data_IF_422568116731
#
_entry.id   IF_422568116731
#
_cell.length_a   1.000
_cell.length_b   1.000
_cell.length_c   1.000
_cell.angle_alpha   90.00
_cell.angle_beta   90.00
_cell.angle_gamma   90.00
#
_symmetry.space_group_name_H-M   'P 1'
#
loop_
_entity.id
_entity.type
_entity.pdbx_description
1 polymer ?
#
# COMPACT_ATOMS: atom_id res chain seq x y z
N UNK A 1 49.62 -21.45 -6.26
CA UNK A 1 49.34 -21.23 -5.05
C UNK A 1 47.54 -20.98 -4.43
N UNK A 2 47.14 -21.86 -3.60
CA UNK A 2 45.66 -22.09 -3.72
C UNK A 2 45.47 -21.20 -2.59
N UNK A 3 44.47 -20.29 -2.26
CA UNK A 3 43.77 -19.98 -0.94
C UNK A 3 43.19 -20.68 -0.36
N UNK A 4 43.67 -20.53 0.77
CA UNK A 4 43.17 -21.59 1.75
C UNK A 4 41.36 -21.08 2.65
N UNK A 5 40.71 -22.34 3.08
CA UNK A 5 39.26 -21.77 3.08
C UNK A 5 39.22 -21.68 4.91
N UNK A 6 38.59 -20.07 5.22
CA UNK A 6 37.94 -19.59 6.33
C UNK A 6 37.17 -20.36 7.28
N UNK A 7 37.69 -21.07 8.28
CA UNK A 7 36.56 -21.83 9.57
C UNK A 7 35.97 -21.12 10.25
N UNK A 8 34.10 -21.44 9.88
CA UNK A 8 32.94 -21.10 10.91
C UNK A 8 33.67 -21.58 12.47
N UNK A 9 33.84 -21.08 13.16
CA UNK A 9 33.53 -20.89 14.46
C UNK A 9 32.06 -21.35 15.25
N UNK A 10 31.83 -22.93 15.19
CA UNK A 10 30.31 -22.51 16.37
C UNK A 10 30.22 -22.32 17.40
N UNK A 11 29.95 -21.74 18.20
CA UNK A 11 30.14 -21.58 19.98
C UNK A 11 28.66 -22.00 20.08
N UNK A 12 28.93 -23.76 20.36
CA UNK A 12 27.97 -24.36 21.56
C UNK A 12 27.34 -23.32 22.89
N UNK A 13 26.73 -22.99 23.13
CA UNK A 13 26.21 -22.58 24.45
C UNK A 13 25.34 -23.53 25.41
N UNK A 14 25.65 -23.92 26.22
CA UNK A 14 25.06 -24.94 27.40
C UNK A 14 23.70 -25.25 27.54
N UNK A 15 23.13 -25.55 28.10
CA UNK A 15 21.70 -25.25 28.80
C UNK A 15 21.85 -25.71 30.04
N UNK A 16 21.24 -25.43 30.97
CA UNK A 16 21.05 -25.49 32.08
C UNK A 16 19.55 -25.80 33.16
N UNK A 17 19.36 -26.80 32.93
CA UNK A 17 18.05 -27.06 33.42
C UNK A 17 17.79 -26.70 34.65
N UNK A 18 16.78 -25.95 34.99
CA UNK A 18 16.35 -25.61 36.04
C UNK A 18 14.61 -26.13 36.16
N UNK A 19 14.26 -27.02 37.42
CA UNK A 19 13.08 -27.59 37.23
C UNK A 19 12.27 -26.00 37.89
N UNK A 20 11.40 -26.11 37.53
CA UNK A 20 10.39 -25.02 38.59
C UNK A 20 8.75 -25.68 38.44
N UNK A 21 8.34 -26.51 39.44
CA UNK A 21 6.88 -26.92 39.41
C UNK A 21 5.96 -26.02 38.36
N UNK A 22 4.84 -26.82 37.86
CA UNK A 22 4.34 -25.87 36.73
C UNK A 22 3.10 -25.39 37.80
N UNK A 23 2.61 -24.61 37.78
CA UNK A 23 1.16 -24.03 38.24
C UNK A 23 0.55 -23.88 36.82
N UNK A 24 -0.29 -25.02 36.22
CA UNK A 24 -1.20 -25.38 35.40
C UNK A 24 -2.15 -24.53 34.65
N UNK A 25 -1.45 -22.81 34.47
CA UNK A 25 -3.04 -22.10 34.18
C UNK A 25 -3.39 -22.62 32.78
N UNK A 26 -4.50 -23.37 32.68
CA UNK A 26 -4.75 -23.15 31.39
C UNK A 26 -5.44 -22.31 30.03
N UNK A 27 -4.69 -22.26 29.36
CA UNK A 27 -4.86 -21.01 28.34
C UNK A 27 -5.89 -21.11 27.63
N UNK A 28 -6.42 -20.11 27.72
CA UNK A 28 -7.97 -19.71 27.10
C UNK A 28 -8.43 -20.21 25.85
N UNK A 29 -8.56 -21.21 25.71
CA UNK A 29 -8.72 -21.93 24.74
C UNK A 29 -9.11 -21.02 23.13
N UNK A 30 -8.22 -21.08 22.11
CA UNK A 30 -8.77 -19.86 20.99
C UNK A 30 -10.22 -20.35 20.64
N UNK A 31 -11.18 -19.61 20.80
CA UNK A 31 -12.62 -19.88 20.01
C UNK A 31 -12.85 -20.02 18.89
N UNK A 32 -12.71 -21.11 18.52
CA UNK A 32 -12.82 -21.75 16.75
C UNK A 32 -13.75 -20.94 16.30
N UNK A 33 -13.77 -20.06 15.51
CA UNK A 33 -15.02 -19.35 14.68
C UNK A 33 -15.98 -20.29 13.53
N UNK A 34 -17.42 -20.22 13.88
CA UNK A 34 -17.76 -21.18 13.23
C UNK A 34 -17.80 -21.30 11.77
N UNK A 35 -16.98 -22.17 10.88
CA UNK A 35 -16.82 -22.34 9.95
C UNK A 35 -18.22 -22.30 9.34
N UNK A 36 -18.27 -21.50 8.10
CA UNK A 36 -19.42 -21.48 7.08
C UNK A 36 -19.53 -22.81 6.11
N UNK A 37 -18.53 -24.25 6.21
CA UNK A 37 -18.21 -24.97 5.51
C UNK A 37 -17.45 -24.86 3.88
N UNK A 38 -16.81 -23.39 4.09
CA UNK A 38 -16.26 -23.32 2.91
C UNK A 38 -14.75 -23.32 2.88
N UNK A 39 -14.32 -23.72 2.35
CA UNK A 39 -12.50 -23.91 1.91
C UNK A 39 -11.97 -22.95 1.34
N UNK A 40 -10.77 -22.57 0.93
CA UNK A 40 -10.45 -22.37 -0.10
C UNK A 40 -10.49 -22.25 -1.20
N UNK A 41 -10.39 -21.17 -2.24
CA UNK A 41 -11.03 -22.16 -3.67
C UNK A 41 -9.42 -23.15 -4.78
N UNK A 42 -9.92 -23.65 -5.37
CA UNK A 42 -9.29 -24.68 -5.44
C UNK A 42 -7.93 -24.27 -6.11
N UNK A 43 -7.10 -24.98 -5.94
CA UNK A 43 -5.59 -24.49 -6.05
C UNK A 43 -4.92 -23.43 -5.13
N UNK A 44 -5.74 -23.21 -4.00
CA UNK A 44 -5.50 -22.05 -2.96
C UNK A 44 -5.05 -22.89 -1.76
N UNK A 45 -4.25 -22.36 -0.69
CA UNK A 45 -4.35 -22.76 0.34
C UNK A 45 -4.53 -21.74 1.74
N UNK A 46 -4.72 -21.73 2.66
CA UNK A 46 -5.19 -21.07 3.74
C UNK A 46 -4.12 -21.41 5.32
N UNK A 47 -2.98 -20.19 5.17
CA UNK A 47 -2.10 -19.98 6.16
C UNK A 47 -2.79 -19.34 7.42
N UNK A 48 -3.15 -19.58 8.62
CA UNK A 48 -3.55 -18.83 9.42
C UNK A 48 -3.20 -19.13 10.86
N UNK A 49 -2.38 -18.95 11.50
CA UNK A 49 -1.45 -19.64 12.77
C UNK A 49 -1.99 -18.54 13.89
N UNK A 50 -2.45 -19.44 14.92
CA UNK A 50 -3.00 -18.82 15.82
C UNK A 50 -2.64 -17.06 16.65
N UNK A 51 -2.90 -16.27 16.40
CA UNK A 51 -2.82 -14.88 17.12
C UNK A 51 -3.08 -14.49 18.79
N UNK A 52 -1.99 -14.94 19.32
CA UNK A 52 -2.15 -14.32 20.74
C UNK A 52 -2.73 -13.18 20.90
N UNK A 53 -3.67 -13.39 21.74
CA UNK A 53 -4.39 -12.42 22.63
C UNK A 53 -3.75 -11.24 22.98
N UNK A 54 -4.02 -10.12 22.83
CA UNK A 54 -3.35 -9.01 23.66
C UNK A 54 -4.02 -9.00 24.26
N UNK A 55 -3.20 -8.15 26.08
CA UNK A 55 -3.54 -7.86 27.28
C UNK A 55 -3.86 -6.33 27.71
N UNK A 56 -5.17 -5.90 28.06
CA UNK A 56 -5.41 -4.60 27.72
C UNK A 56 -6.28 -4.00 29.06
N UNK A 57 -5.53 -3.16 30.05
CA UNK A 57 -6.53 -3.30 31.27
C UNK A 57 -6.34 -4.20 32.15
N UNK A 58 -5.46 -4.78 32.27
CA UNK A 58 -5.92 -6.58 32.78
C UNK A 58 -6.45 -7.85 32.48
N UNK A 59 -6.99 -7.50 31.19
CA UNK A 59 -8.16 -8.56 30.55
C UNK A 59 -7.74 -8.87 29.27
N UNK A 60 -7.98 -10.30 28.92
CA UNK A 60 -7.19 -10.68 27.32
C UNK A 60 -8.60 -10.06 26.73
N UNK A 61 -7.80 -9.73 25.46
CA UNK A 61 -8.81 -9.70 24.09
C UNK A 61 -9.13 -10.99 23.65
N UNK A 62 -10.03 -11.16 23.02
CA UNK A 62 -10.95 -12.71 22.37
C UNK A 62 -10.75 -12.55 21.08
N UNK A 63 -9.80 -13.19 20.76
CA UNK A 63 -9.06 -13.58 19.14
C UNK A 63 -10.27 -14.79 18.50
N UNK A 64 -10.42 -14.58 17.42
CA UNK A 64 -11.45 -15.59 16.59
C UNK A 64 -10.63 -15.75 15.48
N UNK A 65 -10.32 -17.06 15.02
CA UNK A 65 -9.98 -17.29 13.34
C UNK A 65 -10.57 -18.42 12.62
N UNK A 66 -10.68 -18.46 11.60
CA UNK A 66 -10.98 -19.64 10.56
C UNK A 66 -11.11 -19.68 9.68
N UNK A 67 -12.37 -19.76 8.55
CA UNK A 67 -11.93 -19.65 7.67
C UNK A 67 -13.69 -19.27 6.95
N UNK A 68 -14.10 -18.13 6.27
CA UNK A 68 -15.53 -17.60 6.10
C UNK A 68 -14.75 -17.15 4.34
N UNK A 69 -16.11 -17.33 3.36
CA UNK A 69 -16.02 -16.66 2.06
C UNK A 69 -14.95 -16.97 0.98
N UNK A 70 -14.50 -18.46 1.66
CA UNK A 70 -13.25 -18.93 0.87
C UNK A 70 -11.99 -18.17 1.33
N UNK A 71 -11.80 -17.48 2.13
CA UNK A 71 -10.76 -16.62 2.95
C UNK A 71 -10.69 -16.97 3.89
N UNK A 72 -9.56 -16.91 4.40
CA UNK A 72 -8.84 -16.90 6.01
C UNK A 72 -8.85 -15.71 7.03
N UNK A 73 -9.90 -15.37 8.01
CA UNK A 73 -9.61 -14.73 8.46
C UNK A 73 -9.48 -14.51 9.88
N UNK A 74 -9.44 -13.24 10.85
CA UNK A 74 -9.20 -12.71 12.02
C UNK A 74 -9.85 -12.05 12.47
N UNK A 75 -10.58 -12.02 13.78
CA UNK A 75 -11.45 -11.37 14.46
C UNK A 75 -11.08 -11.14 15.70
N UNK A 76 -10.49 -9.94 16.49
CA UNK A 76 -10.38 -9.74 18.34
C UNK A 76 -11.14 -8.82 18.35
N UNK A 77 -11.59 -8.96 19.66
CA UNK A 77 -12.57 -8.49 20.23
C UNK A 77 -12.02 -7.77 21.36
N UNK A 78 -11.72 -6.35 22.15
CA UNK A 78 -11.37 -6.36 23.53
C UNK A 78 -12.35 -6.76 24.66
N UNK A 79 -12.33 -6.67 25.70
CA UNK A 79 -13.42 -7.15 26.52
C UNK A 79 -13.83 -6.18 27.33
N UNK A 80 -13.25 -4.47 27.34
CA UNK A 80 -14.41 -3.29 26.76
C UNK A 80 -14.58 -3.31 25.46
N UNK A 81 -15.34 -3.42 24.73
CA UNK A 81 -15.39 -3.48 23.17
C UNK A 81 -16.39 -2.35 23.55
N UNK A 82 -15.66 -1.34 22.65
CA UNK A 82 -17.25 -0.08 22.52
C UNK A 82 -17.78 -0.08 21.60
N UNK A 83 -18.42 -0.87 21.14
CA UNK A 83 -19.24 -1.26 20.09
C UNK A 83 -18.80 -0.63 18.22
N UNK A 84 -17.80 -0.28 18.42
CA UNK A 84 -17.37 0.45 16.68
C UNK A 84 -16.67 -0.91 16.34
N UNK A 85 -16.66 -1.49 15.14
CA UNK A 85 -15.18 -2.30 14.42
C UNK A 85 -14.95 -1.73 13.32
N UNK A 86 -13.33 -2.56 13.49
CA UNK A 86 -12.40 -1.62 12.28
C UNK A 86 -12.04 -2.92 11.24
N UNK A 87 -12.54 -2.73 9.96
CA UNK A 87 -12.47 -4.06 9.12
C UNK A 87 -10.75 -3.46 8.65
N UNK A 88 -9.98 -4.46 8.25
CA UNK A 88 -8.60 -3.89 8.15
C UNK A 88 -8.08 -4.62 6.14
N UNK A 89 -8.05 -3.96 6.06
CA UNK A 89 -8.13 -3.74 3.75
C UNK A 89 -6.35 -4.37 3.94
N UNK A 90 -5.77 -5.55 3.69
CA UNK A 90 -4.14 -5.55 3.55
C UNK A 90 -3.97 -4.92 2.09
N UNK A 91 -2.60 -5.14 1.87
CA UNK A 91 -2.09 -4.80 0.48
C UNK A 91 -1.75 -5.78 -0.37
N UNK A 92 -1.14 -5.51 -1.92
CA UNK A 92 -0.57 -7.12 -2.64
C UNK A 92 -0.13 -7.69 -2.00
N UNK A 93 0.02 -8.87 -2.47
CA UNK A 93 0.52 -10.36 -1.97
C UNK A 93 1.44 -10.90 -2.73
N UNK A 94 1.44 -10.46 -3.92
CA UNK A 94 1.79 -11.58 -5.26
C UNK A 94 1.14 -11.89 -5.47
N UNK A 95 1.47 -13.30 -6.63
CA UNK A 95 0.31 -14.35 -7.20
C UNK A 95 0.66 -15.51 -6.37
N UNK A 96 1.16 -15.65 -5.38
CA UNK A 96 1.24 -17.11 -4.92
C UNK A 96 -0.07 -17.78 -4.32
N UNK A 97 0.02 -19.04 -4.04
CA UNK A 97 -1.45 -19.67 -4.10
C UNK A 97 -1.89 -19.77 -2.38
N UNK A 98 -0.71 -19.08 -1.26
CA UNK A 98 -0.74 -19.40 0.00
C UNK A 98 -1.82 -17.99 0.34
N UNK A 99 -3.23 -18.02 0.89
CA UNK A 99 -3.61 -16.65 1.82
C UNK A 99 -3.59 -16.60 3.42
N UNK A 100 -3.14 -15.37 3.60
CA UNK A 100 -3.08 -15.56 4.89
C UNK A 100 -3.54 -14.00 5.31
N UNK A 101 -4.52 -13.96 6.26
CA UNK A 101 -4.72 -12.80 7.50
C UNK A 101 -3.85 -12.23 7.98
N UNK A 102 -3.79 -10.81 8.00
CA UNK A 102 -3.05 -10.32 8.92
C UNK A 102 -3.72 -9.13 9.99
N UNK A 103 -2.85 -8.72 11.09
CA UNK A 103 -3.45 -7.90 11.78
C UNK A 103 -3.51 -6.40 11.33
N UNK A 104 -4.03 -4.93 11.74
CA UNK A 104 -3.44 -3.93 11.27
C UNK A 104 -1.97 -3.91 11.56
N UNK A 105 -1.08 -3.09 10.82
CA UNK A 105 -0.13 -3.06 10.90
C UNK A 105 0.49 -1.70 11.90
N UNK A 106 1.46 -1.25 11.97
CA UNK A 106 2.28 -0.10 12.63
C UNK A 106 1.93 0.52 13.91
N UNK A 107 1.65 -1.06 15.11
CA UNK A 107 1.01 -0.84 16.36
C UNK A 107 -0.18 -0.24 16.41
N UNK A 108 -1.17 -0.42 14.96
CA UNK A 108 -2.60 -0.21 15.26
C UNK A 108 -3.24 -1.09 15.55
N UNK A 109 -2.89 -2.42 15.76
CA UNK A 109 -3.92 -3.61 16.12
C UNK A 109 -3.74 -3.20 17.74
N UNK A 110 -2.55 -2.78 18.69
CA UNK A 110 -2.61 -2.60 20.02
C UNK A 110 -3.28 -1.14 20.00
N UNK A 111 -2.82 -0.10 19.51
CA UNK A 111 -3.99 1.14 19.39
C UNK A 111 -6.02 0.77 19.47
N UNK A 112 -6.12 -0.16 18.66
CA UNK A 112 -7.20 -0.21 18.20
C UNK A 112 -7.92 -0.89 19.61
N UNK A 113 -7.49 -1.90 19.82
CA UNK A 113 -7.97 -2.74 21.44
C UNK A 113 -7.72 -1.83 22.36
N UNK A 114 -6.65 -1.07 22.70
CA UNK A 114 -6.35 -0.38 23.62
C UNK A 114 -8.06 0.73 23.32
N UNK A 115 -8.65 1.06 22.92
CA UNK A 115 -9.21 2.25 22.29
C UNK A 115 -11.10 1.82 22.73
N UNK A 116 -10.87 0.13 22.83
CA UNK A 116 -11.90 -0.37 22.99
C UNK A 116 -12.88 -0.75 21.51
N UNK A 117 -11.66 -0.66 20.23
CA UNK A 117 -12.18 -0.92 18.99
C UNK A 117 -11.78 -2.10 19.02
N UNK A 118 -13.03 -3.24 18.68
CA UNK A 118 -13.09 -4.66 17.80
C UNK A 118 -12.21 -4.45 16.27
N UNK A 119 -11.13 -5.16 15.72
CA UNK A 119 -10.94 -4.78 14.62
C UNK A 119 -11.03 -6.84 13.97
N UNK A 120 -11.37 -6.53 12.13
CA UNK A 120 -11.39 -7.80 11.56
C UNK A 120 -10.33 -7.78 10.45
N UNK A 121 -10.00 -9.41 9.83
CA UNK A 121 -9.24 -9.05 8.73
C UNK A 121 -9.79 -10.22 7.91
N UNK A 122 -9.56 -10.21 6.75
CA UNK A 122 -9.78 -10.98 5.71
C UNK A 122 -8.54 -11.28 4.92
N UNK A 123 -8.20 -12.48 4.73
CA UNK A 123 -7.12 -12.98 3.54
C UNK A 123 -7.54 -12.81 2.01
N UNK A 124 -8.94 -12.26 1.80
CA UNK A 124 -9.57 -12.44 0.48
C UNK A 124 -9.99 -13.63 0.11
N UNK A 125 -10.57 -14.05 -1.04
CA UNK A 125 -10.45 -15.62 -1.52
C UNK A 125 -9.27 -15.55 -2.43
N UNK A 126 -8.43 -14.99 -2.84
CA UNK A 126 -7.41 -14.96 -3.69
C UNK A 126 -6.18 -13.78 -3.77
N UNK A 127 -4.99 -14.04 -3.92
CA UNK A 127 -4.06 -13.59 -4.23
C UNK A 127 -4.08 -13.08 -5.52
N UNK A 128 -2.93 -12.31 -5.79
CA UNK A 128 -2.80 -10.99 -6.45
C UNK A 128 -3.63 -9.45 -6.76
N UNK A 129 -3.43 -8.82 -7.74
CA UNK A 129 -4.13 -7.37 -7.79
C UNK A 129 -5.51 -7.49 -8.16
N UNK A 130 -6.51 -7.89 -6.89
CA UNK A 130 -7.84 -8.11 -7.52
C UNK A 130 -9.18 -7.36 -6.31
N UNK A 131 -8.96 -6.43 -6.73
CA UNK A 131 -10.18 -5.37 -5.67
C UNK A 131 -11.23 -6.11 -5.08
N UNK A 132 -11.48 -6.54 -6.46
CA UNK A 132 -12.68 -6.88 -6.31
C UNK A 132 -13.34 -8.30 -5.14
N UNK A 133 -12.07 -8.75 -4.84
CA UNK A 133 -12.33 -10.02 -4.13
C UNK A 133 -11.93 -9.06 -3.03
N UNK A 134 -11.08 -8.29 -2.48
CA UNK A 134 -11.04 -7.08 -1.40
C UNK A 134 -12.29 -6.97 -0.84
N UNK A 135 -13.08 -6.07 -1.63
CA UNK A 135 -13.87 -5.61 -1.20
C UNK A 135 -15.34 -6.25 -0.71
N UNK A 136 -15.30 -7.74 -1.89
CA UNK A 136 -16.44 -8.82 -1.03
C UNK A 136 -15.70 -9.40 -0.03
N UNK A 137 -14.60 -9.47 -0.04
CA UNK A 137 -14.13 -10.40 1.40
C UNK A 137 -14.29 -9.42 2.77
N UNK A 138 -13.51 -8.13 2.74
CA UNK A 138 -14.01 -7.32 3.54
C UNK A 138 -15.59 -6.94 4.11
N UNK A 139 -16.02 -6.78 3.16
CA UNK A 139 -18.07 -6.90 3.75
C UNK A 139 -18.34 -8.22 4.21
N UNK A 140 -17.85 -9.40 3.43
CA UNK A 140 -18.69 -10.46 4.59
C UNK A 140 -18.21 -11.25 5.12
N UNK A 141 -16.70 -10.34 5.59
CA UNK A 141 -16.39 -10.30 6.90
C UNK A 141 -17.18 -9.72 8.33
N UNK A 142 -17.43 -9.08 7.77
CA UNK A 142 -17.90 -7.78 8.50
C UNK A 142 -19.76 -7.86 8.78
N UNK A 143 -19.97 -8.54 8.33
CA UNK A 143 -21.34 -9.49 7.87
C UNK A 143 -21.76 -10.95 9.34
N UNK A 144 -20.28 -11.57 8.97
CA UNK A 144 -19.88 -12.63 9.97
C UNK A 144 -19.75 -12.35 11.24
N UNK A 145 -19.11 -11.06 11.54
CA UNK A 145 -18.75 -9.87 12.77
C UNK A 145 -20.15 -10.22 12.85
N UNK A 146 -21.15 -9.33 12.38
CA UNK A 146 -22.41 -8.83 13.28
C UNK A 146 -23.26 -10.31 13.18
N UNK A 147 -23.20 -11.37 12.65
CA UNK A 147 -23.73 -12.79 13.20
C UNK A 147 -23.01 -12.90 14.52
N UNK A 148 -21.61 -13.55 14.54
CA UNK A 148 -21.43 -14.06 15.68
C UNK A 148 -21.07 -13.47 17.08
N UNK A 149 -20.38 -11.91 16.83
CA UNK A 149 -20.19 -11.29 17.66
C UNK A 149 -21.08 -10.62 18.28
N UNK A 150 -21.31 -9.28 17.47
CA UNK A 150 -22.72 -8.66 17.70
C UNK A 150 -22.65 -7.35 16.42
N UNK A 151 -23.65 -6.97 16.24
CA UNK A 151 -23.91 -5.90 15.30
C UNK A 151 -23.52 -4.34 15.83
N UNK A 152 -22.53 -4.34 15.04
CA UNK A 152 -21.41 -2.91 15.63
C UNK A 152 -22.01 -1.77 15.60
N UNK A 153 -21.91 -0.74 16.53
CA UNK A 153 -22.61 0.70 15.95
C UNK A 153 -22.14 1.81 14.73
N UNK A 154 -20.70 0.98 14.98
CA UNK A 154 -19.73 1.97 13.61
C UNK A 154 -19.32 0.65 12.67
N UNK A 155 -19.00 0.68 11.63
CA UNK A 155 -17.83 0.01 10.79
C UNK A 155 -16.93 1.16 9.84
N UNK A 156 -15.71 0.94 10.27
CA UNK A 156 -14.82 1.86 9.74
C UNK A 156 -13.46 0.92 8.88
N UNK A 157 -12.80 1.51 7.80
CA UNK A 157 -12.19 0.55 7.17
C UNK A 157 -10.70 1.64 7.29
N UNK A 158 -9.78 0.38 7.93
CA UNK A 158 -8.17 0.77 7.40
C UNK A 158 -7.50 0.01 6.94
N UNK A 159 -6.29 0.41 6.51
CA UNK A 159 -5.70 -0.57 5.50
C UNK A 159 -4.60 -0.21 4.54
N UNK A 160 -4.02 -0.53 4.01
CA UNK A 160 -2.46 -0.40 2.95
C UNK A 160 -2.84 -0.40 1.53
N UNK A 161 -1.50 0.34 0.97
CA UNK A 161 -0.96 -0.10 -0.69
C UNK A 161 -2.67 -0.57 -1.16
N UNK A 162 -2.75 -1.57 -1.86
CA UNK A 162 -4.25 -2.19 -2.65
C UNK A 162 -5.35 -2.37 -1.84
N UNK A 163 -4.95 -2.34 -0.12
CA UNK A 163 -6.46 -2.13 0.23
C UNK A 163 -6.75 -0.50 0.50
N UNK A 164 -5.98 -0.11 0.23
CA UNK A 164 -6.10 1.57 0.25
C UNK A 164 -7.32 1.51 -1.12
N UNK A 165 -6.89 0.87 -2.53
CA UNK A 165 -8.33 0.76 -3.10
C UNK A 165 -9.39 -0.02 -3.03
N UNK A 166 -9.30 -1.36 -2.33
CA UNK A 166 -10.31 -1.67 -1.68
C UNK A 166 -11.39 -0.60 -0.87
N UNK A 167 -10.34 0.17 -0.07
CA UNK A 167 -11.26 0.81 0.71
C UNK A 167 -11.89 2.10 -0.11
N UNK A 168 -11.00 2.79 -1.11
CA UNK A 168 -11.93 3.62 -2.04
C UNK A 168 -13.18 3.14 -3.09
N UNK A 169 -12.80 2.05 -3.29
CA UNK A 169 -13.78 1.43 -4.36
C UNK A 169 -14.98 0.50 -3.01
N UNK A 170 -15.04 0.29 -1.59
CA UNK A 170 -16.20 -0.03 -0.93
C UNK A 170 -16.68 1.36 -0.53
N UNK A 171 -15.94 1.98 -0.26
CA UNK A 171 -16.92 3.60 0.53
C UNK A 171 -18.32 3.50 -1.13
N UNK A 172 -17.83 3.15 -1.99
CA UNK A 172 -18.65 3.58 -3.31
C UNK A 172 -19.67 2.13 -3.60
N UNK A 173 -19.36 1.36 -3.63
CA UNK A 173 -20.00 -0.05 -3.52
C UNK A 173 -21.14 -0.23 -2.31
N UNK A 174 -20.82 0.05 -0.87
CA UNK A 174 -21.52 0.13 -0.17
C UNK A 174 -21.73 1.70 0.55
N UNK A 175 -22.70 2.65 -0.10
CA UNK A 175 -22.79 3.63 0.49
C UNK A 175 -23.42 3.68 1.32
N UNK A 176 -23.00 4.63 2.50
CA UNK A 176 -23.47 4.53 3.59
C UNK A 176 -23.13 3.73 5.33
N UNK A 177 -22.67 2.98 4.67
CA UNK A 177 -22.37 0.98 5.52
C UNK A 177 -21.04 1.91 6.36
N UNK A 178 -19.85 2.10 5.43
CA UNK A 178 -18.99 2.63 6.80
C UNK A 178 -19.41 3.92 7.15
N UNK A 179 -18.35 4.24 7.97
CA UNK A 179 -18.52 5.42 9.07
C UNK A 179 -17.52 6.32 9.03
N UNK A 180 -16.68 5.73 8.31
CA UNK A 180 -14.87 6.15 8.14
C UNK A 180 -13.87 5.77 7.81
N UNK A 181 -13.03 5.94 6.59
CA UNK A 181 -11.46 5.41 6.09
C UNK A 181 -10.52 5.81 6.30
N UNK A 182 -9.37 5.01 6.98
CA UNK A 182 -7.96 5.69 6.68
C UNK A 182 -7.15 4.51 5.78
N UNK A 183 -7.23 4.73 4.65
CA UNK A 183 -6.28 4.39 3.52
C UNK A 183 -4.85 5.38 3.45
N UNK A 184 -3.86 4.36 4.08
CA UNK A 184 -2.65 4.51 3.91
C UNK A 184 -1.73 3.77 3.14
N UNK A 185 -0.71 4.86 2.27
CA UNK A 185 -0.05 4.38 1.09
C UNK A 185 -1.04 3.67 0.03
N UNK A 186 -1.75 4.26 0.06
CA UNK A 186 -3.11 3.67 -0.45
C UNK A 186 -3.35 4.14 -2.05
N UNK A 187 -3.68 2.87 -3.21
CA UNK A 187 -3.90 3.39 -4.86
C UNK A 187 -4.77 3.62 -4.72
N UNK A 188 -5.56 4.83 -4.44
CA UNK A 188 -6.35 6.04 -4.74
C UNK A 188 -7.07 6.31 -5.92
N UNK A 189 -6.00 6.54 -6.67
CA UNK A 189 -5.86 6.73 -8.59
C UNK A 189 -6.14 5.59 -8.91
N UNK A 190 -6.41 4.76 -8.27
CA UNK A 190 -6.96 3.49 -9.56
C UNK A 190 -6.01 2.90 -10.61
N UNK A 191 -6.38 2.72 -11.55
CA UNK A 191 -5.72 2.08 -13.00
C UNK A 191 -4.51 3.32 -13.20
N UNK A 192 -4.52 4.36 -12.60
CA UNK A 192 -3.42 5.21 -13.10
C UNK A 192 -1.82 5.03 -12.66
N UNK A 193 -2.44 3.85 -11.77
CA UNK A 193 -0.75 3.20 -10.44
C UNK A 193 0.21 2.74 -12.01
N UNK A 194 -0.73 1.60 -12.97
CA UNK A 194 -0.33 1.05 -13.94
C UNK A 194 -0.08 1.74 -15.03
N UNK A 195 -0.88 2.94 -15.27
CA UNK A 195 0.24 3.86 -16.40
C UNK A 195 1.28 4.10 -16.23
N UNK A 196 1.39 4.57 -14.88
CA UNK A 196 2.41 5.04 -14.34
C UNK A 196 3.80 3.91 -14.53
N UNK A 197 3.56 2.69 -14.20
CA UNK A 197 4.41 1.96 -14.55
C UNK A 197 4.60 1.44 -15.97
N UNK A 198 3.99 1.37 -16.73
CA UNK A 198 3.76 1.41 -17.94
C UNK A 198 4.74 2.94 -18.71
N UNK A 199 4.43 3.90 -18.18
CA UNK A 199 4.78 5.35 -18.46
C UNK A 199 6.48 4.86 -18.27
N UNK A 200 6.96 4.55 -17.04
CA UNK A 200 8.26 4.26 -16.60
C UNK A 200 9.47 3.67 -17.33
N UNK A 201 8.63 2.71 -18.14
CA UNK A 201 9.27 1.47 -18.54
C UNK A 201 9.41 2.61 -20.44
N UNK A 202 8.66 2.74 -20.57
CA UNK A 202 7.89 3.02 -22.11
C UNK A 202 9.22 4.58 -22.52
N UNK A 203 9.06 5.67 -21.62
CA UNK A 203 10.06 6.30 -21.59
C UNK A 203 11.19 6.38 -21.27
N UNK A 204 12.22 5.35 -20.52
CA UNK A 204 13.51 4.75 -20.55
C UNK A 204 13.32 4.14 -21.54
N UNK A 205 13.31 3.19 -22.14
CA UNK A 205 13.11 2.92 -23.33
C UNK A 205 13.00 3.56 -24.54
N UNK A 206 12.31 4.70 -24.65
CA UNK A 206 12.72 5.75 -26.10
C UNK A 206 13.94 6.56 -25.32
N UNK A 207 13.94 7.05 -24.32
CA UNK A 207 15.45 8.41 -24.14
C UNK A 207 16.82 6.87 -24.07
N UNK A 208 16.49 5.79 -24.30
CA UNK A 208 17.75 4.65 -24.39
C UNK A 208 18.07 4.24 -25.64
N UNK A 209 17.12 4.59 -26.69
CA UNK A 209 17.13 4.12 -27.84
C UNK A 209 16.79 2.82 -28.18
N UNK A 210 15.95 2.25 -27.26
CA UNK A 210 15.64 0.82 -27.25
C UNK A 210 14.14 0.76 -27.45
N UNK A 211 13.28 -0.76 -27.84
CA UNK A 211 12.40 -1.16 -28.38
C UNK A 211 11.93 -2.64 -27.72
N UNK A 212 11.54 -2.56 -26.63
CA UNK A 212 11.12 -3.76 -25.90
C UNK A 212 9.71 -4.05 -25.38
N UNK A 213 8.77 -3.61 -25.98
CA UNK A 213 7.78 -3.47 -25.63
C UNK A 213 7.11 -3.98 -26.96
N UNK A 214 6.09 -5.15 -26.88
CA UNK A 214 5.86 -5.83 -25.54
C UNK A 214 6.99 -6.37 -24.52
N UNK A 215 6.90 -6.25 -23.48
CA UNK A 215 8.02 -6.86 -22.59
C UNK A 215 8.25 -8.43 -22.88
N UNK A 216 9.77 -8.46 -23.61
CA UNK A 216 10.00 -9.85 -23.05
C UNK A 216 10.60 -10.81 -22.47
N UNK A 217 10.54 -11.52 -21.91
CA UNK A 217 10.79 -12.27 -20.24
C UNK A 217 12.12 -12.50 -20.37
N UNK A 218 13.61 -11.93 -21.06
CA UNK A 218 14.77 -11.85 -20.76
C UNK A 218 14.54 -9.89 -20.59
N UNK A 219 13.73 -9.26 -20.28
CA UNK A 219 13.83 -8.05 -19.84
C UNK A 219 14.97 -7.40 -19.39
N UNK A 220 14.67 -7.71 -17.92
CA UNK A 220 15.63 -7.46 -16.90
C UNK A 220 17.28 -7.92 -17.39
N UNK A 221 17.40 -8.75 -18.01
CA UNK A 221 18.58 -9.21 -18.29
C UNK A 221 19.23 -8.73 -19.63
N UNK A 222 18.50 -8.51 -20.36
CA UNK A 222 18.82 -7.70 -21.94
C UNK A 222 18.63 -6.69 -22.25
N UNK A 223 17.72 -5.90 -21.96
CA UNK A 223 16.75 -4.29 -22.06
C UNK A 223 17.49 -3.36 -20.87
N UNK A 224 17.34 -4.31 -19.93
CA UNK A 224 17.19 -3.07 -18.68
C UNK A 224 19.12 -2.41 -18.18
N UNK A 225 19.79 -3.68 -18.52
CA UNK A 225 21.16 -3.03 -18.49
C UNK A 225 21.99 -2.33 -19.60
N UNK A 226 21.02 -2.26 -20.58
CA UNK A 226 21.71 -1.58 -21.51
C UNK A 226 20.84 -0.02 -21.63
N UNK A 227 19.85 0.40 -21.07
CA UNK A 227 19.14 1.24 -20.78
C UNK A 227 19.50 2.23 -19.64
N UNK A 228 20.15 1.41 -18.46
CA UNK A 228 20.98 1.86 -17.27
C UNK A 228 22.05 2.16 -17.89
N UNK A 229 23.16 1.45 -18.36
CA UNK A 229 23.97 2.41 -19.15
C UNK A 229 23.82 3.44 -19.78
N UNK A 230 23.70 3.54 -20.83
CA UNK A 230 22.68 4.62 -22.06
C UNK A 230 22.21 5.80 -20.80
N UNK A 231 21.71 5.65 -20.04
CA UNK A 231 21.14 6.66 -19.29
C UNK A 231 21.84 6.76 -17.98
N UNK A 232 23.31 6.14 -17.48
CA UNK A 232 23.97 6.90 -16.33
C UNK A 232 23.23 6.28 -15.43
N UNK A 233 22.07 5.71 -14.76
CA UNK A 233 21.61 4.97 -13.70
C UNK A 233 21.90 4.00 -13.14
N UNK A 234 23.04 3.30 -13.40
CA UNK A 234 24.04 1.95 -13.10
C UNK A 234 24.90 2.49 -11.59
N UNK A 235 25.32 3.45 -11.25
CA UNK A 235 25.87 4.01 -10.66
C UNK A 235 25.14 4.91 -9.59
N UNK A 236 23.63 5.11 -9.72
CA UNK A 236 22.83 6.30 -9.17
C UNK A 236 22.14 5.26 -7.91
N UNK A 237 22.86 5.98 -6.85
CA UNK A 237 22.16 5.02 -5.44
C UNK A 237 21.65 6.75 -4.44
N UNK A 238 20.74 6.01 -3.59
CA UNK A 238 19.82 6.80 -2.77
C UNK A 238 21.11 7.65 -1.68
N UNK A 239 21.12 9.00 -1.89
CA UNK A 239 22.19 9.79 -0.84
C UNK A 239 23.28 10.08 -1.59
N UNK A 240 23.42 9.37 -2.76
CA UNK A 240 24.94 9.18 -3.51
C UNK A 240 25.17 10.15 -4.24
N UNK A 241 26.58 10.61 -5.38
CA UNK A 241 26.23 11.30 -6.34
C UNK A 241 25.21 11.30 -7.39
N UNK A 242 24.88 12.52 -8.38
CA UNK A 242 24.12 12.03 -9.48
C UNK A 242 25.41 11.24 -10.59
N UNK A 243 25.09 10.13 -10.94
CA UNK A 243 25.72 9.56 -12.11
C UNK A 243 25.00 9.66 -13.50
N UNK A 244 23.61 10.35 -13.56
CA UNK A 244 22.76 10.59 -14.20
C UNK A 244 23.13 11.96 -15.47
N UNK A 245 23.53 11.30 -16.98
CA UNK A 245 23.61 12.10 -18.14
C UNK A 245 21.94 12.81 -18.31
N UNK A 246 22.48 13.39 -19.20
CA UNK A 246 21.04 14.21 -19.61
C UNK A 246 19.55 13.82 -19.81
N UNK A 247 20.03 12.09 -20.85
CA UNK A 247 18.62 11.43 -20.57
C UNK A 247 18.12 10.92 -19.27
N UNK A 248 19.15 10.70 -18.69
CA UNK A 248 18.62 10.20 -17.46
C UNK A 248 18.09 11.22 -16.27
N UNK A 249 18.65 12.23 -16.71
CA UNK A 249 17.92 13.47 -15.70
C UNK A 249 16.61 13.34 -16.75
N UNK A 250 16.58 13.28 -17.68
CA UNK A 250 15.11 13.81 -18.26
C UNK A 250 14.58 12.76 -17.81
N UNK A 251 14.46 11.29 -18.02
CA UNK A 251 13.91 9.88 -17.28
C UNK A 251 13.53 10.12 -15.72
N UNK A 252 14.44 10.87 -15.07
CA UNK A 252 13.95 11.52 -13.63
C UNK A 252 12.88 12.33 -13.50
N UNK A 253 13.18 13.37 -14.18
CA UNK A 253 12.26 14.53 -14.40
C UNK A 253 10.43 14.26 -14.75
N UNK A 254 10.52 13.12 -15.63
CA UNK A 254 9.34 12.40 -16.01
C UNK A 254 8.88 12.02 -15.27
N UNK A 255 9.32 11.19 -14.56
CA UNK A 255 9.10 10.17 -13.22
C UNK A 255 8.75 11.24 -12.25
N UNK A 256 9.11 12.22 -11.65
CA UNK A 256 8.92 13.35 -10.69
C UNK A 256 7.49 13.52 -11.01
N UNK A 257 7.75 13.92 -12.14
CA UNK A 257 6.26 14.57 -13.17
C UNK A 257 5.07 13.82 -12.83
N UNK A 258 5.28 12.75 -13.08
CA UNK A 258 4.09 11.31 -13.56
C UNK A 258 4.01 10.56 -11.81
N UNK A 259 4.67 11.28 -11.15
CA UNK A 259 4.16 10.58 -9.57
C UNK A 259 3.77 11.75 -8.79
N UNK A 260 3.87 13.20 -9.25
CA UNK A 260 2.74 14.02 -8.12
C UNK A 260 3.69 15.38 -8.01
N UNK A 261 4.61 15.48 -9.05
CA UNK A 261 5.07 16.87 -9.09
C UNK A 261 6.45 16.60 -8.37
N UNK A 262 7.65 17.80 -8.73
CA UNK A 262 8.30 18.27 -7.64
C UNK A 262 7.96 18.78 -6.19
N UNK A 263 8.80 17.65 -5.40
CA UNK A 263 8.76 17.99 -3.61
C UNK A 263 9.89 17.33 -3.66
N UNK A 264 9.95 17.84 -1.99
CA UNK A 264 11.05 17.44 -1.28
C UNK A 264 11.31 15.70 -1.51
N UNK A 265 12.40 15.31 -1.26
CA UNK A 265 13.13 14.20 -1.41
C UNK A 265 12.71 13.54 -2.91
N UNK A 266 11.83 13.93 -4.02
CA UNK A 266 11.95 13.36 -5.17
C UNK A 266 13.02 12.66 -5.92
N UNK A 267 14.26 13.63 -5.92
CA UNK A 267 15.59 12.79 -6.67
C UNK A 267 15.77 11.59 -5.87
N UNK A 268 16.20 11.35 -4.53
CA UNK A 268 16.40 10.30 -4.08
C UNK A 268 15.61 9.26 -3.87
N UNK A 269 13.80 9.56 -3.96
CA UNK A 269 12.96 8.78 -4.37
C UNK A 269 12.71 7.78 -5.73
N UNK A 270 13.65 8.78 -6.88
CA UNK A 270 14.29 8.23 -7.55
C UNK A 270 15.13 7.05 -7.58
N UNK A 271 16.56 7.34 -7.22
CA UNK A 271 17.39 6.72 -7.17
C UNK A 271 16.73 5.34 -6.19
N UNK A 272 15.69 5.48 -5.21
CA UNK A 272 15.48 4.30 -4.52
C UNK A 272 14.78 3.36 -5.16
N UNK A 273 13.77 3.70 -6.12
CA UNK A 273 12.88 3.03 -6.67
C UNK A 273 13.50 2.39 -8.03
N UNK A 274 14.18 3.18 -9.16
CA UNK A 274 14.38 2.81 -10.31
C UNK A 274 14.32 1.33 -11.16
N UNK A 275 15.26 1.18 -10.05
CA UNK A 275 15.17 -0.79 -10.63
C UNK A 275 14.15 -1.75 -10.40
N UNK A 276 13.13 -1.02 -9.01
CA UNK A 276 12.36 -2.24 -9.01
C UNK A 276 11.11 -1.42 -9.85
N UNK A 277 10.97 -0.67 -10.47
CA UNK A 277 10.38 0.42 -11.72
C UNK A 277 10.43 -0.75 -12.77
N UNK A 278 11.79 -0.87 -13.22
CA UNK A 278 12.29 -2.05 -14.61
C UNK A 278 11.65 -3.14 -13.78
N UNK A 279 11.65 -3.48 -12.73
CA UNK A 279 11.00 -5.23 -12.17
C UNK A 279 9.62 -5.21 -12.41
N UNK A 280 9.01 -4.45 -12.33
CA UNK A 280 7.47 -4.66 -12.28
C UNK A 280 6.69 -4.73 -13.81
N UNK A 281 7.43 -4.35 -14.56
CA UNK A 281 7.41 -4.36 -16.39
C UNK A 281 7.82 -6.49 -16.41
N UNK A 282 7.57 -6.89 -15.88
CA UNK A 282 8.29 -8.46 -16.38
C UNK A 282 7.04 -9.21 -16.43
N UNK A 283 6.65 -9.75 -15.27
CA UNK A 283 6.02 -10.97 -15.26
C UNK A 283 4.66 -10.88 -14.03
N UNK A 284 3.64 -11.52 -14.39
CA UNK A 284 3.30 -12.01 -13.57
C UNK A 284 3.77 -13.09 -12.77
N UNK A 285 4.04 -14.02 -12.85
CA UNK A 285 4.54 -15.22 -12.74
C UNK A 285 5.54 -15.11 -11.23
N UNK A 286 6.22 -13.71 -10.94
CA UNK A 286 7.03 -13.24 -10.03
C UNK A 286 6.24 -12.28 -9.05
N UNK A 287 4.77 -12.61 -9.22
CA UNK A 287 3.93 -11.38 -8.32
C UNK A 287 3.79 -10.05 -8.85
N UNK A 288 3.95 -9.43 -9.65
CA UNK A 288 4.58 -8.31 -10.63
C UNK A 288 3.14 -7.94 -10.74
N UNK A 289 2.46 -6.51 -9.88
CA UNK A 289 1.32 -6.31 -10.40
C UNK A 289 0.63 -5.56 -11.89
N UNK A 290 1.95 -5.30 -12.75
CA UNK A 290 1.59 -4.39 -13.71
C UNK A 290 1.38 -5.36 -15.26
N UNK A 291 1.46 -6.98 -15.16
CA UNK A 291 1.33 -7.34 -16.00
C UNK A 291 -0.04 -7.60 -16.18
N UNK A 292 -1.06 -7.88 -15.06
CA UNK A 292 -2.38 -8.20 -15.50
C UNK A 292 -3.28 -7.35 -15.47
N UNK A 293 -2.81 -6.93 -14.37
CA UNK A 293 -3.57 -5.26 -14.79
C UNK A 293 -2.90 -4.36 -15.53
N UNK A 294 -1.38 -4.51 -16.41
CA UNK A 294 -1.07 -4.37 -17.49
C UNK A 294 -1.89 -4.59 -18.73
N UNK A 295 -3.11 -5.11 -18.76
CA UNK A 295 -3.86 -5.41 -19.69
C UNK A 295 -4.58 -3.92 -19.88
N UNK A 296 -5.00 -3.58 -18.86
CA UNK A 296 -5.36 -2.01 -18.30
C UNK A 296 -4.63 -0.52 -18.99
N UNK A 297 -3.28 -0.75 -18.71
CA UNK A 297 -2.54 0.44 -18.98
C UNK A 297 -2.23 0.81 -19.93
N UNK A 298 -2.31 2.35 -20.32
CA UNK A 298 -2.34 2.89 -21.52
C UNK A 298 -1.51 4.17 -21.04
N UNK A 299 -0.68 4.75 -22.35
CA UNK A 299 -0.27 5.67 -22.31
C UNK A 299 -0.75 6.92 -23.35
N UNK A 300 -1.73 6.40 -24.02
CA UNK A 300 -2.28 7.02 -25.51
C UNK A 300 -2.72 8.30 -25.28
N UNK A 301 -2.75 9.16 -24.21
CA UNK A 301 -3.40 10.06 -23.82
C UNK A 301 -2.60 10.80 -22.87
N UNK A 302 -1.38 10.42 -22.46
CA UNK A 302 -0.30 10.98 -21.25
C UNK A 302 0.86 11.59 -22.36
N UNK A 303 0.86 12.91 -21.85
CA UNK A 303 2.07 14.13 -22.37
C UNK A 303 2.98 14.15 -21.26
N UNK A 304 4.12 13.85 -22.22
CA UNK A 304 5.26 13.38 -21.18
C UNK A 304 6.18 15.43 -21.13
N UNK A 305 6.75 15.53 -19.42
CA UNK A 305 7.14 16.85 -19.20
C UNK A 305 8.10 16.09 -18.02
N UNK A 306 9.31 16.81 -18.39
CA UNK A 306 9.67 17.76 -19.51
C UNK A 306 10.41 16.72 -20.90
N UNK A 307 9.68 17.47 -22.43
CA UNK A 307 10.03 16.92 -23.82
C UNK A 307 11.27 17.49 -24.01
N UNK A 308 11.97 17.57 -23.15
CA UNK A 308 13.87 17.90 -24.57
C UNK A 308 14.70 17.00 -22.76
N UNK A 309 15.82 16.78 -23.10
CA UNK A 309 16.73 16.91 -24.29
C UNK A 309 16.12 16.24 -26.06
N UNK A 310 15.16 14.91 -25.64
CA UNK A 310 14.52 14.16 -26.43
C UNK A 310 12.98 14.27 -26.55
N UNK A 311 12.54 14.52 -27.75
CA UNK A 311 10.79 14.68 -28.20
C UNK A 311 10.36 13.11 -27.50
N UNK A 312 9.51 13.29 -25.96
CA UNK A 312 9.06 11.93 -25.71
C UNK A 312 8.00 11.97 -26.41
N UNK A 313 7.19 13.30 -26.52
CA UNK A 313 5.93 12.93 -26.85
C UNK A 313 5.72 12.57 -28.64
N UNK A 314 6.83 12.12 -29.11
CA UNK A 314 6.52 11.85 -30.36
C UNK A 314 7.30 10.31 -30.69
N UNK A 315 8.42 10.56 -29.79
CA UNK A 315 9.27 9.27 -29.24
C UNK A 315 8.95 8.08 -29.01
N UNK A 316 7.99 8.19 -27.71
CA UNK A 316 7.62 7.29 -26.92
C UNK A 316 6.53 6.45 -27.38
N UNK A 317 6.52 5.30 -27.46
CA UNK A 317 5.69 4.03 -28.01
C UNK A 317 4.52 4.51 -27.12
N UNK A 318 3.28 4.70 -28.38
CA UNK A 318 2.28 4.48 -27.70
C UNK A 318 1.36 3.27 -27.59
N UNK A 319 0.78 3.18 -26.48
CA UNK A 319 0.02 1.80 -26.12
C UNK A 319 -1.38 1.75 -25.86
N UNK A 320 -2.24 1.03 -26.58
CA UNK A 320 -3.49 1.18 -26.05
C UNK A 320 -3.55 0.13 -24.76
N UNK A 321 -4.69 0.15 -23.90
CA UNK A 321 -5.30 -0.95 -23.13
C UNK A 321 -5.72 -2.03 -23.87
N UNK A 322 -5.06 -3.85 -23.51
CA UNK A 322 -5.94 -4.82 -24.38
C UNK A 322 -6.86 -5.05 -23.75
N UNK A 323 -7.15 -4.73 -22.80
CA UNK A 323 -8.93 -4.64 -22.03
C UNK A 323 -9.61 -3.81 -21.87
N UNK A 324 -9.82 -2.72 -23.04
CA UNK A 324 -10.39 -2.10 -22.81
C UNK A 324 -11.92 -1.70 -22.17
N UNK A 325 -12.58 -3.03 -22.35
CA UNK A 325 -13.70 -3.12 -21.50
C UNK A 325 -13.57 -3.42 -20.62
N UNK A 326 -12.68 -3.84 -19.59
CA UNK A 326 -11.88 -3.95 -18.02
C UNK A 326 -12.13 -2.35 -17.80
N UNK A 327 -10.92 -1.99 -18.61
CA UNK A 327 -10.67 -0.74 -18.09
C UNK A 327 -11.77 0.35 -18.18
N UNK A 328 -12.73 0.38 -18.76
CA UNK A 328 -13.83 1.26 -19.18
C UNK A 328 -15.42 0.83 -18.38
N UNK A 329 -15.04 -0.59 -17.41
CA UNK A 329 -16.33 -1.44 -16.29
C UNK A 329 -16.69 0.16 -15.28
N UNK A 330 -17.99 0.23 -15.34
CA UNK A 330 -18.28 0.98 -13.88
C UNK A 330 -18.54 0.27 -12.61
N UNK A 331 -18.44 -1.28 -13.16
CA UNK A 331 -18.26 -2.26 -12.33
C UNK A 331 -16.92 -2.72 -11.52
N UNK A 332 -17.86 -3.46 -10.58
CA UNK A 332 -16.64 -3.97 -9.37
C UNK A 332 -15.89 -5.02 -10.63
N UNK A 333 -14.77 -5.14 -10.57
CA UNK A 333 -14.09 -5.57 -11.40
C UNK A 333 -12.57 -5.87 -10.36
N UNK A 334 -11.85 -6.59 -11.02
CA UNK A 334 -10.42 -7.31 -10.69
C UNK A 334 -9.65 -5.57 -10.31
N UNK A 335 -9.48 -4.60 -11.07
CA UNK A 335 -8.74 -3.38 -10.98
C UNK A 335 -10.16 -2.46 -11.48
N UNK A 336 -11.05 -1.90 -10.26
CA UNK A 336 -12.13 -1.25 -11.07
C UNK A 336 -11.43 0.11 -10.55
N UNK A 337 -12.38 1.26 -10.88
CA UNK A 337 -12.55 2.55 -10.81
C UNK A 337 -13.20 3.06 -9.76
N UNK A 338 -12.09 4.05 -9.04
CA UNK A 338 -12.46 4.69 -7.83
C UNK A 338 -13.48 6.52 -8.45
N UNK A 339 -14.70 6.29 -8.26
CA UNK A 339 -15.20 7.59 -9.18
C UNK A 339 -14.79 8.98 -8.13
N UNK A 340 -14.40 8.85 -7.28
CA UNK A 340 -14.11 9.84 -6.02
C UNK A 340 -15.75 10.08 -5.18
N UNK A 341 -16.07 9.59 -5.38
CA UNK A 341 -17.92 9.42 -4.51
C UNK A 341 -17.73 8.76 -3.12
N UNK A 342 -16.92 9.35 -1.84
CA UNK A 342 -16.89 9.19 -0.73
C UNK A 342 -18.40 9.47 -0.35
N UNK A 343 -18.85 8.68 0.91
CA UNK A 343 -20.05 8.77 1.53
C UNK A 343 -19.58 9.28 3.27
N UNK A 344 -18.34 9.05 3.08
CA UNK A 344 -18.07 9.16 4.81
C UNK A 344 -16.35 9.60 4.88
N UNK A 345 -16.23 10.38 5.96
CA UNK A 345 -14.73 10.59 6.17
C UNK A 345 -13.93 9.48 5.95
N UNK A 346 -13.02 10.11 5.11
CA UNK A 346 -11.62 10.06 4.61
C UNK A 346 -10.37 10.71 5.03
N UNK A 347 -9.39 9.88 5.95
CA UNK A 347 -8.32 10.62 6.16
C UNK A 347 -7.52 9.54 5.28
N UNK A 348 -6.55 10.39 4.88
CA UNK A 348 -5.29 9.63 3.84
C UNK A 348 -3.73 10.27 4.73
N UNK A 349 -2.98 8.89 4.51
CA UNK A 349 -1.68 9.33 4.79
C UNK A 349 -1.02 8.40 3.99
N UNK A 350 0.28 9.18 3.36
CA UNK A 350 1.00 8.79 2.12
C UNK A 350 2.72 9.13 2.46
N UNK A 351 3.39 8.67 2.11
CA UNK A 351 5.13 8.19 1.53
C UNK A 351 5.00 9.81 0.64
N UNK A 352 5.60 10.69 0.73
CA UNK A 352 6.46 11.87 -0.54
C UNK A 352 7.05 11.20 -1.73
N UNK A 353 8.08 9.68 -1.17
CA UNK A 353 8.90 9.53 -2.14
C UNK A 353 8.43 7.71 -2.48
N UNK A 354 7.21 7.53 -2.09
CA UNK A 354 6.64 6.47 -2.68
C UNK A 354 6.77 6.61 -4.03
N UNK A 355 7.27 5.41 -4.97
CA UNK A 355 7.11 5.51 -6.24
C UNK A 355 6.29 3.86 -6.68
N UNK A 356 6.87 2.83 -5.98
CA UNK A 356 5.16 1.69 -5.80
C UNK A 356 3.97 2.00 -5.86
N UNK A 357 3.43 3.11 -5.00
CA UNK A 357 1.75 3.37 -5.02
C UNK A 357 2.66 5.13 -5.02
N UNK A 358 2.45 5.93 -6.31
CA UNK A 358 3.46 7.34 -6.31
C UNK A 358 2.08 8.49 -5.55
N UNK A 359 2.54 9.47 -5.05
CA UNK A 359 2.05 10.34 -4.43
C UNK A 359 1.12 11.10 -5.23
N UNK A 360 1.20 10.80 -6.93
CA UNK A 360 0.23 11.32 -7.46
C UNK A 360 -0.89 10.43 -7.32
N UNK A 361 -1.09 9.43 -6.77
CA UNK A 361 -2.42 8.98 -6.61
C UNK A 361 -3.72 9.57 -5.24
N UNK A 362 -2.69 9.73 -4.34
CA UNK A 362 -3.26 11.38 -3.91
C UNK A 362 -3.71 12.13 -4.58
N UNK A 363 -2.95 13.00 -5.52
CA UNK A 363 -3.61 14.18 -6.16
C UNK A 363 -4.80 13.57 -6.92
N UNK A 364 -5.01 12.80 -7.82
CA UNK A 364 -5.76 11.97 -8.43
C UNK A 364 -6.95 12.01 -8.03
N UNK A 365 -7.50 11.38 -6.21
CA UNK A 365 -8.38 10.76 -5.98
C UNK A 365 -8.74 12.03 -5.17
N UNK A 366 -8.00 13.56 -4.77
CA UNK A 366 -8.75 14.67 -4.23
C UNK A 366 -8.85 15.24 -5.60
N UNK A 367 -8.82 15.33 -6.79
CA UNK A 367 -9.31 15.74 -8.13
C UNK A 367 -10.69 15.14 -8.46
N UNK A 368 -11.07 14.10 -8.32
CA UNK A 368 -12.19 12.84 -8.58
C UNK A 368 -13.18 13.49 -7.26
N UNK A 369 -12.58 13.48 -6.26
CA UNK A 369 -13.68 13.93 -5.04
C UNK A 369 -14.14 15.22 -4.78
N UNK A 370 -13.34 16.32 -5.24
CA UNK A 370 -13.55 18.04 -5.92
C UNK A 370 -15.00 18.08 -6.85
N UNK A 371 -14.46 17.06 -7.91
CA UNK A 371 -15.50 16.87 -9.34
C UNK A 371 -16.64 16.54 -8.99
N UNK A 372 -16.97 15.69 -7.72
CA UNK A 372 -18.08 15.39 -6.92
C UNK A 372 -18.45 16.26 -5.77
N UNK A 373 -18.04 17.50 -5.90
CA UNK A 373 -18.08 18.11 -4.55
C UNK A 373 -18.04 17.48 -2.91
N UNK A 374 -17.55 16.98 -3.18
CA UNK A 374 -17.25 15.97 -1.51
C UNK A 374 -15.61 16.20 -0.76
N UNK A 375 -15.07 17.44 -1.47
CA UNK A 375 -13.79 17.83 -0.57
C UNK A 375 -14.04 17.71 0.67
N UNK A 376 -15.10 18.36 1.16
CA UNK A 376 -15.46 18.21 2.41
C UNK A 376 -15.20 16.61 3.23
N UNK A 377 -15.30 15.74 3.06
CA UNK A 377 -15.49 14.11 3.50
C UNK A 377 -13.54 13.90 3.27
N UNK A 378 -12.74 14.55 2.61
CA UNK A 378 -11.31 13.95 2.46
C UNK A 378 -10.37 14.85 3.38
N UNK A 379 -9.28 14.02 4.01
CA UNK A 379 -8.75 14.47 4.68
C UNK A 379 -7.20 13.96 3.68
N UNK A 380 -5.88 14.78 3.75
CA UNK A 380 -4.74 13.93 3.14
C UNK A 380 -3.32 14.63 3.91
N UNK A 381 -2.59 13.45 4.33
CA UNK A 381 -1.85 13.90 5.04
C UNK A 381 -0.19 13.44 4.35
N UNK A 382 1.00 14.49 3.86
CA UNK A 382 2.34 13.91 3.56
C UNK A 382 3.30 13.32 4.48
N UNK A 383 3.46 12.46 4.72
CA UNK A 383 4.83 11.97 5.01
C UNK A 383 6.19 11.96 4.07
N UNK A 384 7.64 12.41 5.03
CA UNK A 384 8.54 12.64 4.08
C UNK A 384 9.30 11.02 4.78
N UNK A 385 9.48 10.04 3.81
CA UNK A 385 9.73 8.92 3.52
C UNK A 385 9.65 8.36 2.29
N UNK A 386 10.42 7.59 1.70
CA UNK A 386 10.38 7.07 0.66
C UNK A 386 10.02 5.76 0.03
N UNK A 387 10.05 4.62 0.95
CA UNK A 387 9.36 3.42 1.05
C UNK A 387 8.21 3.75 0.16
N UNK A 388 7.71 2.52 0.68
CA UNK A 388 6.43 2.05 0.11
C UNK A 388 5.67 1.65 1.75
N UNK A 389 5.03 2.67 2.17
CA UNK A 389 3.79 2.22 3.39
C UNK A 389 4.86 2.29 4.74
N UNK A 390 6.05 3.36 4.64
CA UNK A 390 6.68 3.36 5.76
C UNK A 390 6.54 4.45 6.98
N UNK A 391 5.76 4.10 7.79
CA UNK A 391 4.81 4.66 8.54
C UNK A 391 5.49 4.47 10.12
N UNK A 392 5.67 5.27 10.91
CA UNK A 392 5.84 5.15 12.09
C UNK A 392 4.96 4.85 12.98
N UNK A 393 4.34 3.53 14.04
CA UNK A 393 3.07 4.18 14.89
C UNK A 393 2.72 5.31 15.08
N UNK A 394 3.89 6.37 15.64
CA UNK A 394 3.30 7.38 15.64
C UNK A 394 2.67 8.44 14.93
N UNK A 395 2.81 8.38 13.43
CA UNK A 395 2.43 9.07 12.14
C UNK A 395 0.63 7.93 12.11
N UNK A 396 1.17 6.77 11.84
CA UNK A 396 -0.35 5.59 11.73
C UNK A 396 -1.11 6.25 12.76
N UNK A 397 -0.64 6.19 14.03
CA UNK A 397 -1.82 6.19 14.94
C UNK A 397 -2.60 7.81 15.23
N UNK A 398 -1.38 8.72 14.91
CA UNK A 398 -2.30 10.23 14.99
C UNK A 398 -2.85 10.38 13.93
N UNK A 399 -2.85 9.49 12.43
CA UNK A 399 -3.90 9.31 11.55
C UNK A 399 -5.20 8.86 12.14
N UNK A 400 -5.28 8.06 13.04
CA UNK A 400 -6.29 7.04 13.31
C UNK A 400 -6.66 7.80 14.55
N UNK A 401 -5.99 8.67 15.45
CA UNK A 401 -6.38 9.14 16.33
C UNK A 401 -7.83 10.14 15.81
N UNK A 402 -7.13 10.99 14.96
CA UNK A 402 -8.13 12.06 14.02
C UNK A 402 -9.17 11.46 13.61
N UNK A 403 -8.79 10.60 12.75
CA UNK A 403 -10.14 9.82 11.75
C UNK A 403 -10.95 10.14 12.61
N UNK A 404 -10.72 8.74 13.88
CA UNK A 404 -11.90 8.32 14.97
C UNK A 404 -12.26 9.44 15.15
N UNK A 405 -11.67 11.08 16.05
CA UNK A 405 -11.94 11.99 16.58
C UNK A 405 -13.79 12.88 15.82
N UNK A 406 -12.93 12.92 14.35
CA UNK A 406 -13.77 13.12 12.89
C UNK A 406 -14.75 12.33 12.86
N UNK A 407 -15.10 11.14 13.10
CA UNK A 407 -15.74 10.34 12.98
C UNK A 407 -16.97 10.75 14.29
N UNK A 408 -16.50 10.53 14.88
CA UNK A 408 -17.58 11.17 16.81
C UNK A 408 -17.97 11.97 16.68
N UNK A 409 -17.30 13.32 16.29
CA UNK A 409 -17.36 14.75 16.55
C UNK A 409 -17.86 15.81 15.45
N UNK A 410 -17.76 15.03 13.82
CA UNK A 410 -17.90 15.75 13.31
C UNK A 410 -16.31 16.84 12.33
N UNK A 411 -15.89 17.24 13.33
CA UNK A 411 -14.81 18.63 13.23
C UNK A 411 -14.00 17.49 12.41
N UNK A 412 -13.15 17.84 11.40
CA UNK A 412 -12.35 17.69 10.45
C UNK A 412 -11.23 18.05 10.47
N UNK A 413 -10.00 17.27 10.76
CA UNK A 413 -8.96 17.44 11.15
C UNK A 413 -8.61 18.19 9.88
N UNK A 414 -6.64 18.38 10.17
CA UNK A 414 -6.59 19.49 9.16
C UNK A 414 -5.41 18.12 8.39
N UNK A 415 -4.78 18.59 7.19
CA UNK A 415 -4.26 17.94 6.43
C UNK A 415 -3.18 18.92 5.18
N UNK A 416 -2.77 18.60 4.13
CA UNK A 416 -1.76 18.80 3.41
C UNK A 416 -2.93 19.06 2.23
N UNK A 417 -2.46 20.54 1.35
CA UNK A 417 -2.69 20.94 0.06
C UNK A 417 -2.32 20.29 -1.13
N UNK A 418 -2.54 18.73 -1.23
CA UNK A 418 -1.74 17.93 -1.81
C UNK A 418 -1.98 17.81 -3.55
N UNK A 419 -3.03 19.33 -3.98
CA UNK A 419 -3.35 19.31 -5.22
C UNK A 419 -2.50 20.87 -5.61
N UNK A 420 -1.89 21.53 -4.71
CA UNK A 420 -1.39 22.76 -5.00
C UNK A 420 -0.07 22.64 -5.14
N UNK A 421 0.17 22.83 -6.57
CA UNK A 421 2.14 22.33 -7.01
C UNK A 421 2.86 22.96 -6.27
N UNK A 422 2.51 24.62 -5.84
CA UNK A 422 3.18 25.38 -5.13
C UNK A 422 3.74 24.71 -3.79
N UNK A 423 2.56 24.55 -3.27
CA UNK A 423 2.93 23.85 -2.07
C UNK A 423 3.23 22.79 -1.92
N UNK A 424 3.20 21.65 -2.27
CA UNK A 424 3.76 20.23 -3.40
C UNK A 424 4.83 20.76 -3.46
N UNK A 425 5.61 21.93 -4.04
CA UNK A 425 7.06 21.75 -4.37
C UNK A 425 7.96 22.76 -2.98
N UNK A 426 7.13 22.82 -2.00
CA UNK A 426 7.68 24.32 -0.92
C UNK A 426 8.60 23.28 -0.06
N UNK A 427 9.67 23.50 0.58
CA UNK A 427 10.71 22.63 1.27
C UNK A 427 10.41 22.16 2.54
N UNK A 428 9.82 22.45 3.48
CA UNK A 428 8.43 22.17 3.96
C UNK A 428 7.38 21.58 3.90
N UNK A 429 7.30 21.37 2.62
CA UNK A 429 6.03 19.82 2.21
C UNK A 429 6.52 18.94 3.32
N UNK A 430 5.31 18.22 3.75
CA UNK A 430 5.40 16.94 4.32
C UNK A 430 5.99 16.99 5.50
N UNK A 431 6.47 18.20 6.14
CA UNK A 431 7.06 18.17 7.78
C UNK A 431 5.76 18.06 8.87
N UNK A 432 4.72 18.28 8.62
CA UNK A 432 3.36 18.62 9.21
C UNK A 432 3.24 17.26 10.15
N UNK A 433 3.19 16.46 9.40
CA UNK A 433 2.99 15.02 9.54
C UNK A 433 3.92 14.24 9.62
N UNK A 434 5.25 14.56 9.77
CA UNK A 434 5.97 13.22 9.44
C UNK A 434 6.61 13.27 11.26
N UNK A 435 7.14 12.29 11.57
CA UNK A 435 7.61 11.79 12.70
C UNK A 435 9.20 12.76 12.61
N UNK A 436 9.55 13.53 13.69
CA UNK A 436 10.32 14.17 13.63
C UNK A 436 11.75 13.08 14.39
N UNK A 437 10.72 12.36 15.59
CA UNK A 437 11.60 11.75 16.50
C UNK A 437 12.72 10.40 15.58
N UNK A 438 11.49 9.65 14.72
CA UNK A 438 12.09 8.87 14.20
C UNK A 438 13.33 9.01 13.33
N UNK A 439 12.52 10.13 12.61
CA UNK A 439 13.62 11.04 12.08
C UNK A 439 15.25 11.51 12.36
N UNK A 440 14.84 12.01 13.50
CA UNK A 440 16.34 12.26 14.20
C UNK A 440 17.28 10.85 14.61
N UNK A 441 16.32 9.77 14.54
CA UNK A 441 17.15 8.45 15.11
C UNK A 441 17.60 7.97 13.93
N UNK A 442 17.45 8.59 12.85
CA UNK A 442 17.98 7.61 11.67
C UNK A 442 16.70 6.86 10.84
N UNK A 443 15.41 6.44 11.49
CA UNK A 443 14.37 5.56 11.06
C UNK A 443 14.72 5.59 9.63
N UNK A 444 14.51 4.19 8.67
CA UNK A 444 14.29 4.06 7.29
C UNK A 444 14.77 5.03 6.54
N UNK A 445 14.37 5.82 5.60
CA UNK A 445 14.29 6.31 4.53
C UNK A 445 14.56 8.11 5.01
N UNK A 446 13.80 8.25 6.15
CA UNK A 446 13.69 9.75 6.38
C UNK A 446 15.08 10.51 6.36
N UNK A 447 16.39 9.75 6.63
CA UNK A 447 17.85 10.41 6.48
C UNK A 447 17.71 11.13 5.50
N UNK A 448 17.11 10.90 4.21
CA UNK A 448 17.55 11.24 2.49
C UNK A 448 16.05 12.41 1.94
N UNK A 449 15.60 12.91 3.01
CA UNK A 449 14.88 14.34 3.14
C UNK A 449 15.86 15.80 3.92
N UNK A 450 15.38 16.35 3.79
CA UNK A 450 15.84 17.85 4.34
C UNK A 450 15.38 17.82 5.90
N UNK A 451 16.19 17.95 6.69
CA UNK A 451 15.47 18.14 7.93
C UNK A 451 14.13 19.22 8.55
N UNK A 452 12.94 19.17 8.78
CA UNK A 452 12.27 20.26 9.05
C UNK A 452 12.33 21.27 9.51
#
# INVERSE_FOLDING_TARGET
>A
MQPSPVRRRLLAVGAALALTLGLTGAAPAAATGRDDGSGPLPGYTIVNPPLPPLVVGGAATTVRQGVHANAGYIIEVPARWNGDLVMWAHGYRGQGTELSPEPPAFELRQRLVAQGYAWASSSYDRNGYDVRSGVRGTRSLADLFSRTVRRPHRVLLAGVSMGGHVIGRSLEQYPGYYAGALPMCGVLGDQELFDFFLDYNLVAQALAGVRAYPTPADYLTSAVPRIQVTLGLAGLTPGGPDTTNDRGKQLRAVTVERSGGPRPGADAAFAVWKDFLFGIAVSEADGSPARRPGQLATNLFTRYAPNQPVNLNATVQRVAPENLRQRLSPGLTEVPRIAGRPTAPVLSLHGLGDLFVPFGMEQAYARDVARHGRSRLLVQRAVRTAQHCEFSPAEAGAAWDDLARWVRTGKRPAGDPVTDRRAVAAPDFGCRFSDHAARAAGAGTRPLYPPC
#
